data_IF_387065324247
#
_entry.id   IF_387065324247
#
_cell.length_a   1.000
_cell.length_b   1.000
_cell.length_c   1.000
_cell.angle_alpha   90.00
_cell.angle_beta   90.00
_cell.angle_gamma   90.00
#
_symmetry.space_group_name_H-M   'P 1'
#
loop_
_entity.id
_entity.type
_entity.pdbx_description
1 polymer ?
#
# COMPACT_ATOMS: atom_id res chain seq x y z
N UNK A 1 -0.37 7.91 16.14
CA UNK A 1 -0.37 7.41 15.07
C UNK A 1 1.30 6.98 14.41
N UNK A 2 2.69 7.17 14.72
CA UNK A 2 3.84 6.67 14.91
C UNK A 2 4.35 6.34 16.43
N UNK A 3 4.82 5.68 17.06
CA UNK A 3 5.14 5.38 18.25
C UNK A 3 6.60 6.69 18.23
N UNK A 4 6.45 7.43 19.99
CA UNK A 4 7.34 8.18 20.06
C UNK A 4 9.23 7.65 20.05
N UNK A 5 8.84 5.98 20.12
CA UNK A 5 10.56 5.16 20.16
C UNK A 5 10.80 5.22 18.61
N UNK A 6 9.94 5.58 17.70
CA UNK A 6 10.30 5.56 16.08
C UNK A 6 10.35 6.61 16.28
N UNK A 7 9.81 7.66 16.25
CA UNK A 7 10.69 9.33 15.65
C UNK A 7 12.19 9.54 15.01
N UNK A 8 13.39 9.23 15.58
CA UNK A 8 14.48 9.13 15.15
C UNK A 8 14.70 8.33 13.70
N UNK A 9 13.84 7.20 14.25
CA UNK A 9 14.08 6.50 12.59
C UNK A 9 12.97 6.71 11.44
N UNK A 10 11.83 7.88 11.49
CA UNK A 10 10.70 8.03 10.83
C UNK A 10 11.21 7.92 9.54
N UNK A 11 12.08 9.02 9.33
CA UNK A 11 12.94 9.11 7.77
C UNK A 11 13.47 8.04 6.87
N UNK A 12 14.24 7.13 8.04
CA UNK A 12 15.05 5.98 6.92
C UNK A 12 14.10 4.47 7.08
N UNK A 13 13.08 4.71 7.90
CA UNK A 13 12.68 3.10 8.19
C UNK A 13 10.94 3.44 7.78
N UNK A 14 10.59 4.21 7.77
CA UNK A 14 9.01 5.09 7.42
C UNK A 14 8.75 5.65 6.14
N UNK A 15 9.64 6.76 6.02
CA UNK A 15 9.76 7.47 4.90
C UNK A 15 10.55 6.52 3.68
N UNK A 16 11.36 6.20 3.75
CA UNK A 16 12.46 5.54 2.50
C UNK A 16 11.63 4.31 2.20
N UNK A 17 11.24 4.03 3.54
CA UNK A 17 10.55 2.43 3.02
C UNK A 17 9.31 2.51 2.31
N UNK A 18 8.48 3.62 2.57
CA UNK A 18 7.25 4.13 1.67
C UNK A 18 7.49 4.04 0.22
N UNK A 19 8.92 4.88 0.05
CA UNK A 19 9.32 4.76 -1.70
C UNK A 19 9.38 3.44 -2.16
N UNK A 20 9.76 2.55 -1.62
CA UNK A 20 10.48 1.50 -2.45
C UNK A 20 9.78 1.00 -3.72
N UNK A 21 8.05 1.12 -3.53
CA UNK A 21 7.12 0.76 -4.33
C UNK A 21 7.45 1.70 -5.91
N UNK A 22 7.61 3.03 -5.48
CA UNK A 22 8.13 4.12 -6.96
C UNK A 22 8.06 3.24 -8.10
N UNK A 23 9.48 2.44 -8.60
CA UNK A 23 9.47 1.66 -9.80
C UNK A 23 8.45 0.67 -10.27
N UNK A 24 7.55 0.58 -9.20
CA UNK A 24 6.38 -0.66 -9.37
C UNK A 24 4.70 -0.19 -10.11
N UNK A 25 4.74 1.75 -9.82
CA UNK A 25 3.70 2.38 -9.94
C UNK A 25 3.96 3.27 -11.54
N UNK A 26 2.71 2.32 -12.24
CA UNK A 26 2.60 3.31 -13.98
C UNK A 26 2.31 4.80 -13.75
N UNK A 27 2.68 5.49 -15.07
CA UNK A 27 2.49 6.67 -15.02
C UNK A 27 1.06 7.11 -15.18
N UNK A 28 0.93 8.31 -14.15
CA UNK A 28 -0.59 8.83 -14.51
C UNK A 28 -1.78 7.30 -13.61
N UNK A 29 -1.28 6.88 -12.94
CA UNK A 29 -1.78 5.46 -12.39
C UNK A 29 -2.97 6.06 -11.47
N UNK A 30 -3.89 5.31 -10.79
CA UNK A 30 -4.70 5.32 -9.99
C UNK A 30 -4.36 4.05 -8.76
N UNK A 31 -4.05 4.68 -7.64
CA UNK A 31 -3.26 4.29 -6.33
C UNK A 31 -4.24 3.89 -5.41
N UNK A 32 -4.54 2.55 -4.50
CA UNK A 32 -5.02 2.41 -3.39
C UNK A 32 -3.94 2.07 -2.34
N UNK A 33 -3.62 3.01 -1.43
CA UNK A 33 -3.25 2.85 0.01
C UNK A 33 -4.36 1.86 1.13
N UNK A 34 -4.60 0.50 1.22
CA UNK A 34 -5.10 0.06 1.77
C UNK A 34 -4.58 -0.12 3.57
N UNK A 35 -5.60 0.47 4.24
CA UNK A 35 -5.30 1.00 5.74
C UNK A 35 -4.29 1.84 6.27
N UNK A 36 -4.26 3.44 5.49
CA UNK A 36 -3.19 4.02 5.19
C UNK A 36 -2.61 4.58 6.40
N UNK A 37 -3.25 4.22 7.95
CA UNK A 37 -2.83 4.64 9.13
C UNK A 37 -2.62 5.85 9.20
N UNK A 38 -1.59 6.25 10.02
CA UNK A 38 -0.16 7.62 9.64
C UNK A 38 -0.62 7.99 8.53
N UNK A 39 -0.50 7.86 6.94
CA UNK A 39 -0.72 7.78 5.75
C UNK A 39 0.73 6.89 5.26
N UNK A 40 0.99 6.24 5.59
CA UNK A 40 2.35 5.70 4.74
C UNK A 40 1.95 4.25 4.60
N UNK A 41 1.98 3.79 3.49
CA UNK A 41 3.14 4.30 2.43
C UNK A 41 2.42 6.02 1.60
N UNK A 42 1.26 6.17 1.47
CA UNK A 42 0.50 6.52 0.55
C UNK A 42 1.07 8.37 0.45
N UNK A 43 1.12 8.87 1.76
CA UNK A 43 1.50 10.21 1.65
C UNK A 43 2.99 10.51 1.00
N UNK A 44 4.13 9.67 1.48
CA UNK A 44 5.17 9.96 0.66
C UNK A 44 5.47 9.38 -0.77
N UNK A 45 4.31 8.61 -1.15
CA UNK A 45 4.29 7.93 -2.41
C UNK A 45 3.36 9.19 -3.30
N UNK A 46 2.71 9.67 -2.70
CA UNK A 46 2.09 11.05 -3.47
C UNK A 46 2.85 12.14 -3.49
N UNK A 47 3.94 12.53 -2.15
CA UNK A 47 4.51 13.66 -3.02
C UNK A 47 6.06 13.10 -3.53
N UNK A 48 6.24 12.09 -4.05
CA UNK A 48 7.24 11.85 -4.81
C UNK A 48 6.78 11.72 -6.16
N UNK A 49 5.44 11.47 -6.81
CA UNK A 49 4.63 10.75 -7.57
C UNK A 49 3.12 11.74 -7.65
N UNK A 50 3.25 13.07 -8.17
CA UNK A 50 2.33 13.69 -8.49
C UNK A 50 1.16 14.03 -9.38
N UNK A 51 1.82 12.69 -10.35
CA UNK A 51 0.69 12.37 -11.72
C UNK A 51 0.03 11.17 -11.07
N UNK A 52 -0.11 10.62 -10.22
CA UNK A 52 -0.76 9.71 -9.49
C UNK A 52 -2.25 10.18 -9.14
N UNK A 53 -2.99 9.36 -8.99
CA UNK A 53 -4.33 9.53 -8.27
C UNK A 53 -4.45 8.57 -6.78
N UNK A 54 -4.12 9.11 -5.66
CA UNK A 54 -4.35 8.67 -4.84
C UNK A 54 -5.54 8.42 -4.00
N UNK A 55 -5.76 6.99 -3.68
CA UNK A 55 -7.41 6.89 -2.32
C UNK A 55 -6.32 5.97 -0.99
N UNK A 56 -6.59 7.39 -0.43
CA UNK A 56 -6.26 6.65 1.08
C UNK A 56 -7.66 6.11 1.98
N UNK A 57 -7.64 4.62 2.13
CA UNK A 57 -8.30 3.86 2.24
C UNK A 57 -8.03 3.19 4.22
N UNK A 58 -9.22 4.32 5.37
CA UNK A 58 -8.71 4.19 6.58
C UNK A 58 -9.98 3.98 7.37
N UNK A 59 -10.07 3.50 8.27
CA UNK A 59 -11.61 2.99 8.69
C UNK A 59 -11.86 3.60 10.26
N UNK A 60 -10.88 3.80 10.61
CA UNK A 60 -10.79 5.15 11.67
C UNK A 60 -10.83 6.38 11.37
N UNK A 61 -12.22 7.22 11.68
CA UNK A 61 -12.31 8.60 11.77
C UNK A 61 -11.18 9.40 12.07
N UNK A 62 -10.78 9.52 13.10
CA UNK A 62 -9.68 9.91 13.48
C UNK A 62 -8.61 10.11 12.67
N UNK A 63 -8.24 8.93 12.42
CA UNK A 63 -7.04 8.85 11.39
C UNK A 63 -7.41 8.98 10.24
N UNK A 64 -8.32 9.01 9.39
CA UNK A 64 -8.54 9.87 8.24
C UNK A 64 -8.96 11.42 8.40
N UNK A 65 -9.32 12.02 9.41
CA UNK A 65 -9.58 13.11 9.49
C UNK A 65 -7.93 13.80 9.79
N UNK A 66 -7.05 13.30 10.40
CA UNK A 66 -5.46 13.46 10.33
C UNK A 66 -4.88 13.44 8.80
N UNK A 67 -5.18 12.41 7.72
CA UNK A 67 -4.74 12.31 6.79
C UNK A 67 -5.29 13.43 5.55
N UNK A 68 -6.43 13.89 6.09
CA UNK A 68 -7.48 14.99 5.36
C UNK A 68 -6.18 16.72 5.49
N UNK A 69 -5.85 16.76 6.78
CA UNK A 69 -5.27 17.75 7.45
C UNK A 69 -3.35 17.59 6.95
N UNK A 70 -3.37 16.35 6.66
CA UNK A 70 -1.72 16.35 6.14
C UNK A 70 -1.87 16.71 4.36
N UNK A 71 -2.94 16.09 4.01
CA UNK A 71 -3.01 15.98 2.34
C UNK A 71 -3.47 17.98 2.09
N UNK A 72 -4.09 18.62 2.98
CA UNK A 72 -4.45 19.96 2.56
C UNK A 72 -2.98 21.00 3.06
N UNK A 73 -2.53 20.95 4.41
CA UNK A 73 -1.30 21.34 4.49
C UNK A 73 -0.11 21.29 3.53
N UNK A 74 0.10 20.21 2.88
CA UNK A 74 1.01 19.59 1.95
C UNK A 74 0.51 19.55 0.80
N UNK A 75 -1.07 20.78 0.34
CA UNK A 75 -1.57 20.71 -1.25
C UNK A 75 -1.28 19.79 -1.85
N UNK A 76 -1.60 18.71 -1.30
CA UNK A 76 -1.56 17.25 -2.42
C UNK A 76 -2.73 17.20 -3.40
N UNK A 77 -2.80 17.52 -4.54
CA UNK A 77 -3.45 17.50 -5.18
C UNK A 77 -3.99 15.83 -5.91
N UNK A 78 -5.04 15.43 -6.39
CA UNK A 78 -5.33 14.49 -6.98
C UNK A 78 -5.35 13.04 -5.98
N UNK A 79 -5.70 13.53 -4.75
CA UNK A 79 -5.84 12.72 -3.29
C UNK A 79 -7.22 12.68 -2.98
N UNK A 80 -7.47 11.80 -2.64
CA UNK A 80 -8.75 10.97 -1.53
C UNK A 80 -8.63 10.40 -0.41
N UNK A 81 -9.12 10.67 0.77
CA UNK A 81 -9.26 9.71 1.81
C UNK A 81 -10.61 9.60 1.74
N UNK A 82 -10.84 7.93 2.27
CA UNK A 82 -11.89 7.11 2.31
C UNK A 82 -12.51 6.95 3.81
N UNK A 83 -12.97 7.81 4.87
CA UNK A 83 -13.03 7.02 5.82
C UNK A 83 -13.83 6.09 6.15
N UNK A 84 -13.54 4.74 5.67
CA UNK A 84 -14.73 3.10 5.64
C UNK A 84 -13.92 2.37 5.52
N UNK A 85 -14.36 1.26 5.76
CA UNK A 85 -13.50 0.06 5.66
C UNK A 85 -14.01 -0.21 4.07
N UNK A 86 -12.70 -0.96 3.71
CA UNK A 86 -12.67 -1.40 2.51
C UNK A 86 -13.75 -2.11 1.61
N UNK A 87 -13.93 -3.19 2.52
CA UNK A 87 -15.20 -4.17 2.45
C UNK A 87 -16.94 -2.82 1.61
N UNK A 88 -16.93 -2.03 2.20
CA UNK A 88 -17.95 -0.67 1.74
C UNK A 88 -17.73 -0.35 0.84
N UNK A 89 -16.38 -0.01 0.25
CA UNK A 89 -16.39 0.68 -1.37
C UNK A 89 -16.14 -0.21 -2.46
N UNK A 90 -17.42 0.56 -2.99
CA UNK A 90 -17.59 -0.29 -4.28
C UNK A 90 -17.63 0.21 -5.34
N UNK A 91 -17.12 1.63 -5.58
CA UNK A 91 -17.41 2.60 -6.53
C UNK A 91 -15.29 3.15 -7.21
N UNK A 92 -14.72 2.22 -6.23
CA UNK A 92 -13.30 2.40 -6.57
C UNK A 92 -12.87 1.80 -7.30
N UNK A 93 -12.20 2.00 -8.40
CA UNK A 93 -11.03 0.64 -9.51
C UNK A 93 -9.94 1.61 -9.32
N UNK A 94 -8.64 0.80 -8.81
CA UNK A 94 -7.40 0.97 -8.81
C UNK A 94 -6.71 0.27 -9.92
N UNK A 95 -5.19 0.89 -9.84
CA UNK A 95 -4.41 -0.18 -10.82
C UNK A 95 -3.12 -0.75 -9.78
N UNK A 96 -3.37 0.14 -9.05
CA UNK A 96 -2.50 -0.80 -8.07
C UNK A 96 -3.12 -0.60 -6.21
N UNK A 97 -3.05 -1.82 -5.68
CA UNK A 97 -3.53 -1.72 -3.85
C UNK A 97 -2.34 -1.50 -3.22
N UNK A 98 -1.81 -1.09 -2.99
CA UNK A 98 -0.63 -0.99 -1.84
C UNK A 98 -0.76 -1.02 -0.20
N UNK A 99 -0.31 -2.20 -0.04
CA UNK A 99 -0.75 -3.06 1.73
C UNK A 99 0.83 -2.70 2.52
N UNK A 100 0.36 -2.10 3.99
CA UNK A 100 1.72 -2.58 4.61
C UNK A 100 1.42 -2.37 5.68
N UNK A 101 1.60 -3.51 6.61
CA UNK A 101 1.76 -3.36 8.10
C UNK A 101 0.30 -3.58 8.53
N UNK A 102 -0.49 -4.16 7.54
CA UNK A 102 -2.11 -4.89 7.72
C UNK A 102 -2.37 -5.81 7.92
N UNK A 103 -2.04 -6.65 7.95
CA UNK A 103 -2.23 -8.27 8.02
C UNK A 103 -1.65 -9.04 7.30
N UNK A 104 -2.17 -10.27 7.18
CA UNK A 104 -1.82 -11.57 6.39
C UNK A 104 -2.09 -11.72 4.63
N UNK A 105 -1.31 -12.09 4.00
CA UNK A 105 -1.72 -12.10 2.32
C UNK A 105 -2.58 -12.37 1.97
N UNK A 106 -3.39 -13.70 2.75
CA UNK A 106 -4.70 -14.38 2.91
C UNK A 106 -5.82 -13.52 3.10
N UNK A 107 -5.71 -12.91 4.24
CA UNK A 107 -6.91 -12.51 4.48
C UNK A 107 -7.24 -10.84 3.63
N UNK A 108 -5.75 -10.70 3.48
CA UNK A 108 -6.48 -9.17 2.43
C UNK A 108 -6.20 -9.33 1.15
N UNK A 109 -5.91 -10.60 0.18
CA UNK A 109 -6.19 -10.65 -1.08
C UNK A 109 -7.91 -10.28 -1.58
N UNK A 110 -8.49 -10.86 -0.70
CA UNK A 110 -10.14 -11.20 -1.07
C UNK A 110 -10.29 -9.62 -0.72
N UNK A 111 -10.21 -8.86 0.25
CA UNK A 111 -10.54 -7.26 0.54
C UNK A 111 -9.84 -6.60 -0.71
N UNK A 112 -8.45 -6.56 -1.23
CA UNK A 112 -8.13 -5.76 -2.33
C UNK A 112 -8.37 -6.02 -3.43
N UNK A 113 -8.74 -6.95 -3.63
CA UNK A 113 -9.27 -8.02 -5.22
C UNK A 113 -10.78 -6.68 -5.57
N UNK A 114 -11.59 -6.42 -4.58
CA UNK A 114 -12.62 -5.74 -5.28
C UNK A 114 -12.13 -4.36 -6.25
N UNK A 115 -11.24 -3.48 -5.24
CA UNK A 115 -10.44 -2.47 -5.59
C UNK A 115 -9.91 -2.60 -6.72
N UNK A 116 -9.55 -3.57 -7.17
CA UNK A 116 -8.77 -3.58 -8.75
C UNK A 116 -9.51 -3.59 -9.83
N UNK A 117 -8.75 -2.56 -10.56
CA UNK A 117 -9.12 -2.64 -12.15
C UNK A 117 -8.53 -4.29 -13.16
N UNK A 118 -9.10 -4.53 -13.94
CA UNK A 118 -9.02 -5.66 -14.61
C UNK A 118 -7.12 -6.57 -14.71
N UNK A 119 -6.42 -5.36 -15.11
CA UNK A 119 -5.04 -5.85 -15.10
C UNK A 119 -4.52 -4.86 -14.08
N UNK A 120 -5.02 -4.97 -12.67
CA UNK A 120 -4.48 -4.47 -11.71
C UNK A 120 -3.75 -5.21 -10.86
N UNK A 121 -2.83 -4.79 -10.02
CA UNK A 121 -1.91 -5.52 -8.88
C UNK A 121 -2.29 -5.07 -7.39
N UNK A 122 -1.86 -6.14 -6.43
CA UNK A 122 -1.52 -5.80 -5.10
C UNK A 122 -0.19 -5.64 -4.82
N UNK A 123 0.49 -4.78 -4.51
CA UNK A 123 1.90 -4.74 -3.43
C UNK A 123 1.65 -4.37 -2.01
N UNK A 124 2.36 -6.01 -1.72
CA UNK A 124 2.61 -6.26 -0.28
C UNK A 124 3.48 -5.70 0.16
N UNK A 125 4.26 -4.99 1.00
CA UNK A 125 5.48 -4.83 2.28
C UNK A 125 5.28 -5.45 2.83
N UNK A 126 6.57 -6.79 3.24
CA UNK A 126 6.53 -7.73 3.62
C UNK A 126 7.81 -7.86 4.19
N UNK A 127 8.09 -8.56 5.16
CA UNK A 127 9.56 -9.20 6.10
C UNK A 127 10.01 -10.86 5.26
N UNK A 128 11.01 -11.44 6.08
CA UNK A 128 11.11 -12.64 5.60
C UNK A 128 9.66 -13.88 5.58
N UNK A 129 8.68 -13.33 6.36
CA UNK A 129 7.83 -14.64 6.12
C UNK A 129 6.60 -14.44 5.28
N UNK A 130 6.97 -13.69 4.07
CA UNK A 130 6.35 -13.63 2.63
C UNK A 130 6.04 -14.56 2.15
N UNK A 131 7.25 -15.56 1.97
CA UNK A 131 7.32 -16.77 1.22
C UNK A 131 5.90 -17.98 1.72
N UNK A 132 6.29 -18.37 3.38
CA UNK A 132 4.90 -18.84 4.11
C UNK A 132 3.52 -18.35 3.63
N UNK A 133 3.33 -17.17 3.94
CA UNK A 133 2.45 -16.16 3.57
C UNK A 133 1.34 -16.74 2.46
N UNK A 134 2.58 -16.33 1.16
CA UNK A 134 1.87 -17.33 0.05
C UNK A 134 1.07 -18.38 -0.40
N UNK A 135 1.95 -19.40 0.51
CA UNK A 135 1.87 -20.29 0.64
C UNK A 135 0.46 -20.75 1.17
N UNK A 136 0.00 -20.09 1.95
CA UNK A 136 -1.31 -20.18 3.12
C UNK A 136 -2.35 -19.64 2.38
N UNK A 137 -1.81 -18.23 1.46
CA UNK A 137 -2.75 -17.91 0.41
C UNK A 137 -3.64 -18.26 -1.15
N UNK A 138 -2.33 -19.27 -1.33
CA UNK A 138 -2.50 -20.67 -2.67
C UNK A 138 -4.18 -20.32 -3.60
N UNK A 139 -5.26 -20.44 -2.40
CA UNK A 139 -6.39 -20.90 -2.38
C UNK A 139 -7.32 -18.96 -3.05
N UNK A 140 -7.09 -18.27 -2.43
CA UNK A 140 -7.07 -16.70 -2.45
C UNK A 140 -6.75 -16.39 -3.78
N UNK A 141 -5.48 -16.72 -4.41
CA UNK A 141 -4.59 -16.09 -5.40
C UNK A 141 -4.92 -16.70 -7.06
N UNK A 142 -5.82 -17.68 -6.73
CA UNK A 142 -6.58 -18.73 -7.88
C UNK A 142 -6.82 -17.18 -9.14
N UNK A 143 -7.25 -16.04 -8.93
CA UNK A 143 -7.50 -14.90 -10.02
C UNK A 143 -5.90 -13.81 -10.03
N UNK A 144 -5.29 -14.64 -9.88
CA UNK A 144 -3.90 -13.65 -9.80
C UNK A 144 -2.95 -14.10 -10.34
N UNK A 145 -1.50 -13.76 -11.08
CA UNK A 145 -0.86 -14.33 -11.71
C UNK A 145 0.25 -15.23 -10.78
N UNK A 146 0.01 -16.48 -10.75
CA UNK A 146 1.03 -17.61 -10.32
C UNK A 146 2.34 -17.60 -10.65
N UNK A 147 3.53 -17.94 -9.91
CA UNK A 147 3.80 -17.34 -8.35
C UNK A 147 3.86 -16.08 -8.21
N UNK A 148 3.64 -15.24 -7.09
CA UNK A 148 4.06 -14.00 -7.47
C UNK A 148 5.64 -13.30 -7.44
N UNK A 149 5.54 -12.32 -7.97
CA UNK A 149 7.14 -11.97 -8.04
C UNK A 149 7.29 -11.38 -6.89
N UNK A 150 8.89 -11.67 -6.28
CA UNK A 150 9.51 -11.02 -4.90
C UNK A 150 10.25 -9.88 -5.15
N UNK A 151 10.47 -8.59 -4.45
CA UNK A 151 11.41 -7.81 -4.70
C UNK A 151 12.27 -7.54 -3.43
N UNK A 152 13.35 -8.24 -3.15
CA UNK A 152 14.62 -7.99 -2.35
C UNK A 152 15.05 -6.46 -2.23
N UNK A 153 14.76 -5.69 -1.30
CA UNK A 153 15.39 -4.26 -1.25
C UNK A 153 15.91 -3.96 0.26
N UNK A 154 17.49 -3.69 -0.10
CA UNK A 154 17.75 -3.13 1.55
C UNK A 154 17.38 -1.69 1.39
N UNK A 155 17.44 -1.62 2.51
CA UNK A 155 16.63 -0.01 3.09
C UNK A 155 18.35 0.71 3.38
N UNK A 156 18.48 1.78 2.78
CA UNK A 156 19.59 2.90 2.77
C UNK A 156 19.76 3.29 4.12
N UNK A 157 21.57 3.13 4.69
CA UNK A 157 21.84 3.09 5.77
C UNK A 157 21.08 2.42 7.14
N UNK A 158 20.75 1.07 6.53
CA UNK A 158 19.77 -0.27 7.44
C UNK A 158 20.22 -1.21 7.45
N UNK A 159 20.68 -2.30 8.64
CA UNK A 159 20.86 -3.51 7.73
C UNK A 159 19.28 -4.10 7.55
N UNK A 160 17.86 -3.74 7.23
CA UNK A 160 16.91 -4.35 7.23
C UNK A 160 16.68 -4.34 5.45
N UNK A 161 16.05 -5.45 5.55
CA UNK A 161 15.51 -5.61 3.84
C UNK A 161 14.11 -6.20 4.18
N UNK A 162 13.69 -5.44 2.82
CA UNK A 162 12.21 -5.88 2.50
C UNK A 162 11.62 -6.53 1.35
N UNK A 163 10.73 -6.81 1.95
CA UNK A 163 10.09 -7.54 0.62
C UNK A 163 9.04 -7.15 -0.15
N UNK A 164 9.15 -6.63 -1.57
CA UNK A 164 7.54 -6.35 -2.07
C UNK A 164 7.04 -7.50 -2.56
N UNK A 165 6.04 -7.84 -2.31
CA UNK A 165 5.37 -9.38 -3.10
C UNK A 165 4.23 -8.70 -3.81
N UNK A 166 4.41 -8.40 -5.30
CA UNK A 166 3.62 -8.27 -6.30
C UNK A 166 2.85 -9.07 -6.96
N UNK A 167 1.27 -8.77 -6.97
CA UNK A 167 0.24 -10.25 -7.26
C UNK A 167 -0.38 -9.38 -8.05
N UNK A 168 0.10 -9.37 -9.18
CA UNK A 168 -1.15 -9.65 -10.51
C UNK A 168 -2.44 -9.93 -10.95
N UNK A 169 -3.20 -9.75 -11.15
CA UNK A 169 -4.52 -9.59 -11.59
C UNK A 169 -4.61 -10.76 -12.91
N UNK A 170 -5.29 -11.57 -13.16
CA UNK A 170 -5.64 -12.47 -14.74
C UNK A 170 -6.75 -11.75 -15.06
N UNK A 171 -6.43 -11.45 -16.23
CA UNK A 171 -7.60 -10.95 -17.19
C UNK A 171 -9.03 -11.83 -17.06
#
# INVERSE_FOLDING_TARGET
LVSRKDTARLISYHFIDSLLVLNYLPENSTVCDLGSGAGLPGIPIKIMRDDITLYLIESIRKKAAFLSLVAEELNLEKIKILPERAENITDVKCDVVVIRLLGKIKKLVPVALPLLNKSGKIIFYKAQTAADEILEAKNVLAKFQFPPTFHEIALPGTNIVRRLVIIKKIN
#
